data_IF_637826081906
#
_entry.id   IF_637826081906
#
_cell.length_a   1.000
_cell.length_b   1.000
_cell.length_c   1.000
_cell.angle_alpha   90.00
_cell.angle_beta   90.00
_cell.angle_gamma   90.00
#
_symmetry.space_group_name_H-M   'P 1'
#
loop_
_entity.id
_entity.type
_entity.pdbx_description
1 polymer ?
#
# COMPACT_ATOMS: atom_id res chain seq x y z
N UNK A 1 -29.79 -33.38 25.51
CA UNK A 1 -29.53 -32.49 23.97
C UNK A 1 -29.94 -30.79 23.85
N UNK A 2 -30.70 -30.43 24.28
CA UNK A 2 -31.47 -29.37 24.37
C UNK A 2 -30.27 -27.99 25.00
N UNK A 3 -29.66 -27.99 26.23
CA UNK A 3 -28.63 -27.54 26.51
C UNK A 3 -27.55 -26.94 25.71
N UNK A 4 -27.12 -27.38 24.61
CA UNK A 4 -25.80 -27.26 23.81
C UNK A 4 -26.59 -26.77 22.59
N UNK A 5 -27.68 -26.66 21.93
CA UNK A 5 -27.96 -25.67 21.07
C UNK A 5 -28.13 -24.22 21.24
N UNK A 6 -28.74 -24.08 22.58
CA UNK A 6 -29.22 -23.02 23.25
C UNK A 6 -27.66 -22.09 23.76
N UNK A 7 -27.00 -22.84 23.74
CA UNK A 7 -25.23 -22.12 23.65
C UNK A 7 -25.08 -21.43 22.68
N UNK A 8 -24.82 -22.49 21.29
CA UNK A 8 -24.53 -22.23 20.01
C UNK A 8 -25.41 -21.17 19.54
N UNK A 9 -26.75 -20.80 19.49
CA UNK A 9 -27.49 -19.93 19.27
C UNK A 9 -27.02 -18.32 20.13
N UNK A 10 -26.88 -18.41 21.24
CA UNK A 10 -25.92 -17.56 21.85
C UNK A 10 -24.67 -16.82 21.79
N UNK A 11 -23.88 -17.32 21.24
CA UNK A 11 -22.70 -16.92 21.19
C UNK A 11 -22.90 -16.13 19.88
N UNK A 12 -23.67 -17.17 18.43
CA UNK A 12 -23.92 -16.11 17.20
C UNK A 12 -24.49 -15.07 17.32
N UNK A 13 -25.18 -14.64 18.29
CA UNK A 13 -26.24 -13.45 18.40
C UNK A 13 -24.83 -12.52 19.05
N UNK A 14 -24.30 -13.11 19.80
CA UNK A 14 -23.46 -11.82 20.53
C UNK A 14 -22.47 -11.34 19.57
N UNK A 15 -22.12 -12.80 18.69
CA UNK A 15 -20.55 -11.94 17.59
C UNK A 15 -21.71 -11.04 16.67
N UNK A 16 -22.94 -11.50 16.30
CA UNK A 16 -23.84 -10.34 15.40
C UNK A 16 -23.92 -8.76 16.08
N UNK A 17 -23.83 -9.15 17.36
CA UNK A 17 -24.17 -7.62 17.92
C UNK A 17 -22.89 -7.16 18.21
N UNK A 18 -21.86 -7.18 18.66
CA UNK A 18 -20.65 -7.05 18.37
C UNK A 18 -19.98 -6.14 17.03
N UNK A 19 -20.37 -7.38 16.31
CA UNK A 19 -20.39 -6.52 14.46
C UNK A 19 -21.07 -5.78 14.40
N UNK A 20 -22.38 -5.23 15.03
CA UNK A 20 -22.90 -4.15 14.73
C UNK A 20 -22.74 -2.77 15.31
N UNK A 21 -22.57 -2.94 16.15
CA UNK A 21 -21.46 -1.99 16.89
C UNK A 21 -20.27 -1.55 16.15
N UNK A 22 -19.67 -2.37 15.60
CA UNK A 22 -18.69 -2.28 15.07
C UNK A 22 -18.70 -1.97 13.35
N UNK A 23 -19.59 -2.03 12.88
CA UNK A 23 -20.40 -1.65 11.48
C UNK A 23 -19.75 -0.42 11.08
N UNK A 24 -19.94 0.52 12.02
CA UNK A 24 -19.90 2.28 11.84
C UNK A 24 -18.12 2.43 11.50
N UNK A 25 -17.10 1.23 11.77
CA UNK A 25 -15.60 1.17 11.42
C UNK A 25 -15.54 1.02 9.96
N UNK A 26 -16.05 -0.23 9.41
CA UNK A 26 -16.02 -0.45 7.94
C UNK A 26 -15.92 1.03 6.85
N UNK A 27 -15.81 1.67 6.70
CA UNK A 27 -14.93 2.65 6.29
C UNK A 27 -14.61 2.35 4.70
N UNK A 28 -13.62 1.45 4.71
CA UNK A 28 -13.07 1.05 3.52
C UNK A 28 -12.63 -0.03 3.24
N UNK A 29 -13.68 -0.81 3.88
CA UNK A 29 -13.24 -2.44 3.01
C UNK A 29 -12.62 -2.64 1.65
N UNK A 30 -11.44 -3.06 1.65
CA UNK A 30 -11.62 -3.35 0.18
C UNK A 30 -12.03 -4.21 -0.59
N UNK A 31 -12.65 -3.98 -1.46
CA UNK A 31 -13.22 -4.31 -2.31
C UNK A 31 -12.11 -4.59 -3.54
N UNK A 32 -10.98 -5.35 -3.72
CA UNK A 32 -10.40 -5.66 -4.62
C UNK A 32 -10.37 -7.41 -4.10
N UNK A 33 -11.17 -8.06 -3.69
CA UNK A 33 -11.43 -10.20 -4.57
C UNK A 33 -11.00 -10.23 -6.12
N UNK A 34 -11.76 -9.17 -6.87
CA UNK A 34 -10.99 -8.75 -8.43
C UNK A 34 -10.12 -7.43 -8.69
N UNK A 35 -9.03 -8.30 -8.49
CA UNK A 35 -7.80 -7.04 -9.02
C UNK A 35 -8.25 -7.95 -10.76
N UNK A 36 -9.08 -7.49 -11.84
CA UNK A 36 -9.42 -7.59 -12.29
C UNK A 36 -8.47 -8.14 -14.00
N UNK A 37 -7.30 -7.98 -13.17
CA UNK A 37 -5.52 -8.21 -13.92
C UNK A 37 -5.02 -9.07 -12.63
N UNK A 38 -4.71 -10.08 -12.76
CA UNK A 38 -3.95 -10.84 -11.84
C UNK A 38 -2.44 -10.63 -12.28
N UNK A 39 -2.58 -9.71 -13.29
CA UNK A 39 -0.95 -9.68 -14.26
C UNK A 39 -0.05 -8.40 -13.00
N UNK A 40 -0.45 -7.78 -11.99
CA UNK A 40 -0.15 -6.48 -12.10
C UNK A 40 -0.09 -6.21 -10.33
N UNK A 41 0.17 -6.93 -9.70
CA UNK A 41 0.11 -7.33 -7.91
C UNK A 41 1.01 -6.50 -7.73
N UNK A 42 2.23 -7.07 -7.87
CA UNK A 42 3.52 -6.19 -7.75
C UNK A 42 4.05 -5.14 -8.41
N UNK A 43 3.07 -4.19 -9.57
CA UNK A 43 3.38 -3.49 -9.91
C UNK A 43 2.84 -2.09 -9.33
N UNK A 44 1.86 -2.18 -8.81
CA UNK A 44 0.62 -1.28 -8.03
C UNK A 44 0.38 -1.33 -6.49
N UNK A 45 1.55 -2.26 -5.51
CA UNK A 45 1.84 -2.55 -4.56
C UNK A 45 1.53 -0.65 -3.35
N UNK A 46 1.88 0.26 -4.43
CA UNK A 46 2.49 1.31 -3.72
C UNK A 46 1.20 2.42 -3.91
N UNK A 47 -0.08 2.02 -4.52
CA UNK A 47 -1.05 2.52 -4.62
C UNK A 47 -2.41 1.81 -3.24
N UNK A 48 -2.88 3.24 -2.50
CA UNK A 48 -3.78 3.34 -2.03
C UNK A 48 -5.18 3.35 -2.48
N UNK A 49 -6.40 2.44 -2.24
CA UNK A 49 -7.45 2.77 -2.94
C UNK A 49 -8.11 3.30 -1.63
N UNK A 50 -9.00 4.24 -2.37
CA UNK A 50 -9.83 4.97 -0.89
C UNK A 50 -11.94 4.57 -1.88
N UNK A 51 -11.67 4.40 -2.90
CA UNK A 51 -12.95 3.85 -3.28
C UNK A 51 -13.16 3.10 -4.78
N UNK A 52 -14.25 2.12 -4.81
CA UNK A 52 -14.03 0.99 -5.56
C UNK A 52 -13.66 1.91 -7.05
N UNK A 53 -13.50 3.31 -7.46
CA UNK A 53 -12.73 3.72 -8.90
C UNK A 53 -11.59 4.88 -8.41
N UNK A 54 -11.48 4.98 -7.72
CA UNK A 54 -10.12 5.99 -7.03
C UNK A 54 -9.39 5.55 -6.17
N UNK A 55 -7.77 6.12 -6.81
CA UNK A 55 -6.45 5.26 -5.99
C UNK A 55 -5.98 6.54 -5.67
N UNK A 56 -5.16 6.66 -4.75
CA UNK A 56 -3.88 7.67 -4.35
C UNK A 56 -3.03 7.11 -4.12
N UNK A 57 -1.78 7.93 -4.45
CA UNK A 57 -0.26 7.70 -4.68
C UNK A 57 0.14 9.19 -4.74
N UNK A 58 1.67 9.12 -4.57
CA UNK A 58 2.37 10.25 -4.59
C UNK A 58 2.91 10.49 -6.15
N UNK A 59 3.83 11.71 -5.98
CA UNK A 59 4.38 11.85 -7.54
C UNK A 59 4.74 10.91 -8.14
N UNK A 60 4.27 10.68 -9.42
CA UNK A 60 4.31 9.69 -10.46
C UNK A 60 5.52 8.97 -11.13
N UNK A 61 6.96 8.37 -11.41
CA UNK A 61 7.82 8.73 -12.13
C UNK A 61 7.11 8.11 -13.45
N UNK A 62 8.14 7.95 -14.88
CA UNK A 62 7.45 7.75 -16.25
C UNK A 62 7.33 5.94 -16.06
N UNK A 63 7.55 5.18 -15.30
CA UNK A 63 8.03 3.68 -14.80
C UNK A 63 6.35 3.64 -13.94
N UNK A 64 6.23 4.20 -12.99
CA UNK A 64 4.47 3.94 -12.29
C UNK A 64 3.52 4.26 -13.24
N UNK A 65 3.74 5.33 -14.01
CA UNK A 65 2.72 5.62 -15.21
C UNK A 65 2.55 4.39 -16.19
N UNK A 66 3.70 3.68 -16.53
CA UNK A 66 3.46 2.48 -17.44
C UNK A 66 3.08 1.54 -16.62
N UNK A 67 3.38 1.20 -15.19
CA UNK A 67 2.90 -0.04 -14.24
C UNK A 67 1.53 0.28 -13.86
N UNK A 68 0.85 1.69 -13.75
CA UNK A 68 -0.61 1.89 -13.71
C UNK A 68 -1.19 1.58 -14.85
N UNK A 69 -0.89 1.76 -16.23
CA UNK A 69 -1.57 1.35 -17.55
C UNK A 69 -1.69 0.37 -17.56
N UNK A 70 -0.77 -0.75 -17.05
CA UNK A 70 -0.03 -2.53 -17.20
C UNK A 70 -1.30 -2.51 -15.92
N UNK A 71 -1.73 -2.29 -15.26
CA UNK A 71 -2.50 -2.54 -13.91
C UNK A 71 -3.98 -2.30 -14.28
N UNK A 72 -4.35 -1.46 -15.28
CA UNK A 72 -5.31 -1.21 -16.04
C UNK A 72 -6.21 -0.24 -15.90
N UNK A 73 -5.64 0.77 -15.20
CA UNK A 73 -6.06 2.25 -14.92
C UNK A 73 -5.95 3.20 -16.17
N UNK A 74 -6.91 3.73 -16.51
CA UNK A 74 -7.57 5.01 -17.63
C UNK A 74 -7.32 6.09 -17.27
N UNK A 75 -7.62 5.94 -16.24
CA UNK A 75 -7.19 7.62 -16.26
C UNK A 75 -6.07 8.22 -14.77
N UNK A 76 -4.88 9.44 -15.33
CA UNK A 76 -4.37 10.03 -13.97
C UNK A 76 -5.15 11.65 -14.02
N UNK A 77 -5.23 11.45 -12.68
CA UNK A 77 -5.51 12.83 -12.20
C UNK A 77 -4.40 13.47 -11.25
N UNK A 78 -3.63 14.52 -11.38
CA UNK A 78 -2.68 15.51 -10.68
C UNK A 78 -3.52 16.28 -10.33
N UNK A 79 -2.97 16.39 -8.61
CA UNK A 79 -3.87 17.71 -7.82
C UNK A 79 -2.88 18.97 -8.73
N UNK A 80 -1.73 19.20 -8.50
CA UNK A 80 -0.46 20.45 -9.23
C UNK A 80 -0.35 20.21 -10.89
N UNK A 81 -0.13 21.29 -10.89
CA UNK A 81 0.73 21.45 -12.00
C UNK A 81 2.23 21.54 -11.44
N UNK A 82 3.53 20.60 -12.15
CA UNK A 82 4.56 21.03 -11.76
C UNK A 82 5.47 21.04 -12.91
N UNK A 83 5.99 22.22 -13.51
CA UNK A 83 6.65 23.37 -14.30
C UNK A 83 7.96 22.09 -14.54
N UNK A 84 8.60 21.68 -13.42
CA UNK A 84 9.97 21.01 -12.78
C UNK A 84 9.97 19.34 -12.45
N UNK A 85 11.09 18.80 -13.28
CA UNK A 85 11.11 17.91 -12.53
C UNK A 85 11.64 17.72 -10.78
N UNK A 86 11.03 16.66 -10.00
CA UNK A 86 11.06 16.25 -8.73
C UNK A 86 12.11 15.16 -8.17
N UNK A 87 12.24 14.68 -7.00
CA UNK A 87 12.75 13.17 -6.85
C UNK A 87 12.18 12.43 -5.84
N UNK A 88 12.17 11.10 -6.07
CA UNK A 88 12.12 10.63 -4.53
C UNK A 88 13.47 9.87 -4.48
N UNK A 89 14.70 10.14 -3.54
CA UNK A 89 15.80 9.88 -3.37
C UNK A 89 16.27 10.39 -4.76
N UNK A 90 16.98 9.11 -5.81
CA UNK A 90 17.47 9.20 -6.61
C UNK A 90 16.62 9.31 -7.66
N UNK A 91 15.09 8.73 -7.97
CA UNK A 91 14.34 8.22 -8.89
C UNK A 91 13.85 10.08 -9.25
N UNK A 92 14.22 10.14 -10.52
CA UNK A 92 12.97 11.36 -11.57
C UNK A 92 11.84 11.35 -11.61
N UNK A 93 10.94 12.05 -10.93
CA UNK A 93 9.86 12.06 -11.29
C UNK A 93 9.72 13.26 -12.25
N UNK A 94 8.48 12.53 -13.48
CA UNK A 94 8.25 13.46 -14.65
C UNK A 94 7.55 15.02 -14.52
N UNK A 95 7.98 16.02 -15.44
CA UNK A 95 6.91 17.32 -15.19
C UNK A 95 5.33 17.12 -15.46
N UNK A 96 4.63 18.03 -15.45
CA UNK A 96 2.59 17.53 -16.00
C UNK A 96 2.94 17.10 -17.15
N UNK A 97 3.57 18.29 -18.08
CA UNK A 97 3.85 17.65 -19.38
C UNK A 97 4.43 17.00 -20.20
N UNK A 98 5.16 16.14 -19.01
CA UNK A 98 5.97 14.49 -19.53
C UNK A 98 4.74 13.67 -19.06
N UNK A 99 4.35 13.81 -17.95
CA UNK A 99 3.59 13.12 -17.22
C UNK A 99 2.25 12.00 -18.36
N UNK A 100 1.96 13.62 -18.57
CA UNK A 100 0.63 13.65 -20.13
C UNK A 100 1.09 13.21 -21.26
N UNK A 101 2.45 13.47 -21.61
CA UNK A 101 2.24 12.98 -23.19
C UNK A 101 2.90 11.25 -22.90
N UNK A 102 2.98 10.80 -21.36
CA UNK A 102 3.27 9.32 -21.10
C UNK A 102 1.83 8.73 -21.11
N UNK A 103 1.28 9.35 -20.55
CA UNK A 103 -0.64 8.69 -20.09
C UNK A 103 -1.19 8.73 -21.34
N UNK A 104 -0.70 9.44 -22.30
CA UNK A 104 -1.54 9.27 -23.82
C UNK A 104 -0.69 8.43 -24.70
N UNK A 105 0.53 8.08 -24.47
CA UNK A 105 1.30 7.12 -24.83
C UNK A 105 0.89 5.91 -24.68
N UNK A 106 0.18 5.47 -23.56
CA UNK A 106 0.07 4.07 -22.70
C UNK A 106 -2.03 4.44 -22.72
N UNK A 107 -2.26 5.05 -23.30
CA UNK A 107 -3.91 5.03 -23.61
C UNK A 107 -4.76 5.29 -22.32
N UNK A 108 -4.07 6.72 -22.05
CA UNK A 108 -4.89 6.86 -20.54
C UNK A 108 -5.19 8.36 -20.33
N UNK A 109 -6.58 9.14 -19.90
CA UNK A 109 -6.14 9.96 -19.71
C UNK A 109 -5.63 10.88 -18.50
N UNK A 110 -5.42 11.97 -18.79
CA UNK A 110 -4.76 13.19 -17.99
C UNK A 110 -5.03 14.21 -17.85
N UNK A 111 -5.49 14.27 -15.99
CA UNK A 111 -5.75 16.22 -16.30
C UNK A 111 -4.93 16.51 -15.13
N UNK A 112 -4.88 17.80 -14.75
CA UNK A 112 -4.00 18.39 -13.97
C UNK A 112 -5.18 19.58 -13.29
N UNK A 113 -5.39 19.49 -12.05
CA UNK A 113 -6.51 20.92 -11.53
C UNK A 113 -6.10 21.84 -10.91
N UNK A 114 -4.88 21.65 -10.29
CA UNK A 114 -4.63 23.13 -9.53
C UNK A 114 -3.37 23.79 -10.49
N UNK A 115 -2.87 25.12 -10.43
CA UNK A 115 -1.90 25.47 -11.12
C UNK A 115 -1.03 25.65 -9.57
N UNK A 116 0.27 26.04 -9.84
CA UNK A 116 1.45 25.79 -8.76
C UNK A 116 1.19 26.78 -8.02
N UNK A 117 0.55 27.79 -7.50
CA UNK A 117 0.33 28.92 -6.63
C UNK A 117 -1.08 28.44 -6.19
N UNK A 118 -1.36 27.33 -6.49
CA UNK A 118 -3.38 27.44 -6.00
C UNK A 118 -3.29 26.58 -4.70
N UNK A 119 -3.34 26.78 -3.67
CA UNK A 119 -3.74 26.62 -2.04
C UNK A 119 -5.10 25.20 -2.50
N UNK A 120 -4.83 24.01 -2.05
CA UNK A 120 -5.04 22.60 -1.73
C UNK A 120 -6.03 22.58 -0.85
N UNK A 121 -5.80 23.13 -0.07
CA UNK A 121 -7.14 22.98 1.41
C UNK A 121 -8.16 24.40 1.10
N UNK A 122 -8.65 23.93 -0.15
CA UNK A 122 -10.14 25.28 -0.50
C UNK A 122 -11.16 24.56 -0.79
N UNK A 123 -12.33 24.71 -0.82
CA UNK A 123 -13.81 24.74 -1.32
C UNK A 123 -13.49 24.33 -2.49
N UNK A 124 -13.02 25.36 -3.61
CA UNK A 124 -12.80 25.41 -4.65
C UNK A 124 -12.15 24.22 -5.84
N UNK A 125 -10.79 23.22 -4.79
CA UNK A 125 -9.93 22.24 -5.18
C UNK A 125 -10.83 21.40 -5.06
N UNK A 126 -12.08 21.21 -4.04
CA UNK A 126 -13.23 19.94 -4.17
C UNK A 126 -13.85 20.13 -4.98
N UNK A 127 -14.72 21.22 -5.84
CA UNK A 127 -15.05 21.37 -6.82
C UNK A 127 -14.27 21.18 -8.13
N UNK A 128 -13.16 21.36 -8.51
CA UNK A 128 -12.35 21.58 -9.71
C UNK A 128 -12.31 19.79 -9.58
N UNK A 129 -11.69 18.96 -8.29
CA UNK A 129 -11.55 17.94 -8.16
C UNK A 129 -12.82 16.91 -8.52
N UNK A 130 -14.03 17.26 -8.16
CA UNK A 130 -15.33 16.79 -8.69
C UNK A 130 -15.67 16.64 -9.90
N UNK A 131 -15.31 18.04 -10.33
CA UNK A 131 -15.63 17.92 -11.58
C UNK A 131 -14.41 16.91 -12.64
N UNK A 132 -13.31 16.90 -12.40
CA UNK A 132 -12.43 16.03 -12.53
C UNK A 132 -12.74 14.73 -12.64
N UNK A 133 -13.08 14.47 -11.63
CA UNK A 133 -13.53 12.69 -11.58
C UNK A 133 -14.93 12.49 -12.54
N UNK A 134 -15.93 13.49 -12.52
CA UNK A 134 -16.96 13.17 -13.27
C UNK A 134 -17.10 13.00 -14.53
N UNK A 135 -15.41 13.54 -15.34
CA UNK A 135 -15.25 13.88 -16.84
C UNK A 135 -14.32 12.75 -17.00
N UNK A 136 -13.28 12.02 -16.39
CA UNK A 136 -12.36 11.08 -16.48
C UNK A 136 -13.14 9.58 -16.51
N UNK A 137 -12.26 9.05 -17.23
CA UNK A 137 -12.67 7.20 -17.24
C UNK A 137 -12.03 6.45 -15.83
N UNK A 138 -12.70 5.39 -15.52
CA UNK A 138 -12.14 5.29 -14.33
C UNK A 138 -11.52 3.25 -14.79
N UNK A 139 -11.03 3.06 -14.10
CA UNK A 139 -10.46 3.57 -12.60
C UNK A 139 -9.65 4.88 -12.91
N UNK A 140 -9.24 5.68 -12.00
CA UNK A 140 -8.69 6.96 -12.04
C UNK A 140 -7.40 7.09 -10.63
N UNK A 141 -6.51 6.73 -11.28
CA UNK A 141 -5.32 7.29 -10.31
C UNK A 141 -4.94 8.05 -9.86
N UNK A 142 -5.00 9.13 -8.57
CA UNK A 142 -4.91 10.13 -8.72
C UNK A 142 -3.65 10.91 -7.78
N UNK A 143 -2.75 11.65 -7.69
CA UNK A 143 -1.73 11.69 -7.39
C UNK A 143 -1.31 13.36 -6.74
N UNK A 144 -0.33 13.55 -6.07
CA UNK A 144 0.22 15.06 -5.86
C UNK A 144 1.83 15.18 -5.40
N UNK A 145 2.62 16.14 -4.95
CA UNK A 145 4.04 15.76 -4.42
C UNK A 145 4.23 14.71 -3.51
N UNK A 146 3.02 14.91 -2.93
CA UNK A 146 3.11 13.76 -1.79
C UNK A 146 1.62 13.38 -1.54
N UNK A 147 1.78 11.97 -1.19
CA UNK A 147 0.56 11.35 -0.81
C UNK A 147 -0.74 12.33 0.00
N UNK A 148 0.21 12.96 1.48
CA UNK A 148 -0.79 13.54 2.36
C UNK A 148 -1.82 14.54 1.58
N UNK A 149 -1.57 15.48 0.56
CA UNK A 149 -2.29 16.11 0.23
C UNK A 149 -3.34 15.62 -1.01
N UNK A 150 -3.18 14.81 -1.51
CA UNK A 150 -3.79 14.25 -2.26
C UNK A 150 -5.06 13.63 -1.30
N UNK A 151 -4.96 12.78 -0.73
CA UNK A 151 -5.18 12.09 0.09
C UNK A 151 -6.44 13.34 1.31
N UNK A 152 -6.09 14.28 1.61
CA UNK A 152 -6.55 16.14 2.09
C UNK A 152 -7.98 15.84 0.90
N UNK A 153 -7.41 15.74 -0.12
CA UNK A 153 -8.41 16.21 -1.39
C UNK A 153 -9.60 15.67 -1.86
N UNK A 154 -9.12 14.25 -1.63
CA UNK A 154 -10.10 13.23 -1.91
C UNK A 154 -10.96 12.90 -0.62
N UNK A 155 -10.83 12.87 0.13
CA UNK A 155 -11.52 12.72 1.68
C UNK A 155 -12.75 14.16 1.47
N UNK A 156 -12.55 14.99 1.22
CA UNK A 156 -13.08 16.29 0.92
C UNK A 156 -13.69 15.80 -0.12
N UNK A 157 -13.66 15.31 -1.29
CA UNK A 157 -14.62 15.15 -1.88
C UNK A 157 -15.68 14.01 -2.20
N UNK A 158 -14.84 13.12 -0.90
CA UNK A 158 -15.76 12.45 -0.19
C UNK A 158 -16.80 12.49 0.58
N UNK A 159 -16.59 13.13 1.38
CA UNK A 159 -17.30 14.35 2.37
C UNK A 159 -18.69 14.99 1.87
N UNK A 160 -18.15 15.89 0.49
CA UNK A 160 -19.32 16.50 -0.34
C UNK A 160 -20.01 15.42 -0.88
N UNK A 161 -19.54 14.38 -1.38
CA UNK A 161 -20.05 13.62 -1.48
C UNK A 161 -21.35 12.85 -1.04
N UNK A 162 -20.55 12.56 0.31
CA UNK A 162 -21.78 12.47 1.34
C UNK A 162 -23.00 13.35 1.51
N UNK A 163 -22.78 14.39 1.17
CA UNK A 163 -23.65 15.68 1.47
C UNK A 163 -24.68 15.96 0.35
N UNK A 164 -23.85 15.63 -1.04
CA UNK A 164 -25.11 16.03 -2.12
C UNK A 164 -25.64 14.56 -2.25
N UNK A 165 -25.18 13.10 -2.20
CA UNK A 165 -25.90 12.15 -1.97
C UNK A 165 -26.01 11.30 -1.50
N UNK A 166 -27.07 11.39 -0.51
CA UNK A 166 -28.01 10.25 0.40
C UNK A 166 -27.30 9.34 0.45
N UNK A 167 -27.24 8.12 -0.65
CA UNK A 167 -27.24 7.00 -1.24
C UNK A 167 -25.11 6.67 -0.77
N UNK A 168 -24.41 7.83 -1.11
CA UNK A 168 -23.10 7.70 -1.35
C UNK A 168 -22.67 7.22 0.11
N UNK A 169 -21.65 6.14 -0.56
CA UNK A 169 -21.13 5.65 0.87
C UNK A 169 -19.23 5.16 0.49
N UNK A 170 -18.59 5.03 1.44
CA UNK A 170 -18.82 5.14 2.56
C UNK A 170 -18.72 6.61 3.02
N UNK A 171 -19.70 7.39 4.09
CA UNK A 171 -20.23 8.61 4.72
C UNK A 171 -18.92 8.97 5.21
N UNK A 172 -18.66 10.37 5.42
CA UNK A 172 -17.28 11.03 5.73
C UNK A 172 -17.99 12.16 6.57
N UNK A 173 -18.23 12.58 7.31
CA UNK A 173 -18.31 13.63 8.22
C UNK A 173 -17.14 14.05 9.22
N UNK A 174 -17.30 15.33 9.74
CA UNK A 174 -15.84 15.84 10.62
C UNK A 174 -15.13 14.57 11.18
N UNK A 175 -16.16 14.07 11.81
CA UNK A 175 -15.51 12.93 13.27
C UNK A 175 -14.73 11.62 12.47
N UNK A 176 -16.01 11.43 11.31
CA UNK A 176 -14.82 9.98 10.72
C UNK A 176 -14.14 10.77 9.71
N UNK A 177 -13.59 11.75 9.31
CA UNK A 177 -12.97 12.72 8.38
C UNK A 177 -11.27 12.60 8.93
N UNK A 178 -11.34 12.79 10.73
CA UNK A 178 -10.11 12.85 11.33
C UNK A 178 -9.67 11.44 11.78
N UNK A 179 -10.87 10.48 12.25
CA UNK A 179 -10.71 9.26 11.93
C UNK A 179 -9.55 8.50 11.43
N UNK A 180 -10.03 8.71 10.31
CA UNK A 180 -9.44 8.04 9.39
C UNK A 180 -8.22 8.30 8.91
N UNK A 181 -7.76 9.90 8.80
CA UNK A 181 -6.55 10.61 8.79
C UNK A 181 -5.14 10.25 10.05
N UNK A 182 -6.51 9.76 11.02
CA UNK A 182 -5.05 10.02 12.13
C UNK A 182 -4.79 8.11 12.22
N UNK A 183 -5.94 7.33 11.50
CA UNK A 183 -5.30 6.13 11.30
C UNK A 183 -4.54 5.91 10.69
N UNK A 184 -4.60 6.80 9.27
CA UNK A 184 -3.48 7.08 8.10
C UNK A 184 -2.01 7.36 8.67
N UNK A 185 -2.26 8.00 10.15
CA UNK A 185 -0.51 8.76 10.12
C UNK A 185 -0.37 10.17 10.09
N UNK A 186 -1.66 10.56 9.51
CA UNK A 186 -2.03 11.94 8.94
C UNK A 186 -2.61 12.84 9.84
N UNK A 187 -2.15 13.89 10.07
CA UNK A 187 -2.04 14.89 10.74
C UNK A 187 -3.44 16.24 9.89
N UNK A 188 -4.23 16.68 10.03
CA UNK A 188 -4.86 18.02 9.64
C UNK A 188 -5.38 18.57 10.50
N UNK A 189 -5.36 18.80 11.95
CA UNK A 189 -6.07 19.73 13.00
C UNK A 189 -5.31 21.16 12.92
N UNK A 190 -4.66 21.89 11.64
CA UNK A 190 -4.17 22.93 11.76
C UNK A 190 -5.32 23.84 11.48
N UNK A 191 -5.62 25.27 11.28
CA UNK A 191 -6.87 25.74 11.52
C UNK A 191 -7.36 25.93 9.93
N UNK A 192 -6.46 26.03 9.45
CA UNK A 192 -6.95 26.45 7.74
C UNK A 192 -7.60 24.76 7.06
N UNK A 193 -6.90 23.71 7.29
CA UNK A 193 -7.48 22.22 6.92
C UNK A 193 -9.03 22.00 7.81
N UNK A 194 -9.04 22.87 8.96
CA UNK A 194 -10.28 22.26 9.55
C UNK A 194 -10.99 22.89 9.84
N UNK A 195 -11.09 24.39 9.59
CA UNK A 195 -12.44 25.21 8.55
C UNK A 195 -12.75 24.71 7.02
N UNK A 196 -12.14 24.23 6.33
CA UNK A 196 -12.19 23.90 4.89
C UNK A 196 -13.15 22.03 5.72
N UNK A 197 -12.93 21.63 6.27
CA UNK A 197 -13.26 20.16 6.94
C UNK A 197 -14.44 20.58 7.26
N UNK A 198 -15.02 21.41 8.57
CA UNK A 198 -15.97 21.89 8.98
C UNK A 198 -17.29 21.99 7.74
N UNK A 199 -16.43 23.06 6.33
CA UNK A 199 -17.11 24.26 5.66
C UNK A 199 -17.92 23.23 4.93
N UNK A 200 -17.08 21.93 4.55
CA UNK A 200 -17.43 20.84 3.24
C UNK A 200 -18.04 19.76 3.82
N UNK A 201 -18.05 19.26 5.18
CA UNK A 201 -18.78 18.19 5.86
C UNK A 201 -20.44 19.04 6.35
N UNK A 202 -20.05 19.91 6.19
CA UNK A 202 -21.50 20.80 7.09
C UNK A 202 -21.69 20.62 8.43
N UNK A 203 -21.06 20.07 9.20
CA UNK A 203 -20.75 19.37 10.66
C UNK A 203 -19.61 20.22 11.42
N UNK A 204 -19.95 20.15 13.12
CA UNK A 204 -19.04 20.40 13.65
C UNK A 204 -17.83 19.92 13.58
N UNK A 205 -16.34 20.74 13.84
CA UNK A 205 -15.26 20.22 14.14
C UNK A 205 -15.63 18.79 15.75
N UNK A 206 -14.70 17.91 15.89
CA UNK A 206 -15.12 16.94 17.12
C UNK A 206 -14.42 18.12 18.11
N UNK A 207 -15.05 17.52 19.37
CA UNK A 207 -14.25 18.29 20.41
C UNK A 207 -12.84 18.13 20.87
N UNK A 208 -12.20 16.79 20.72
CA UNK A 208 -10.98 16.36 20.66
C UNK A 208 -10.84 15.68 19.64
N UNK A 209 -9.54 16.16 18.75
CA UNK A 209 -9.26 15.34 18.14
C UNK A 209 -8.35 14.10 18.25
N UNK A 210 -8.80 13.13 17.18
CA UNK A 210 -7.44 11.79 17.48
C UNK A 210 -5.83 12.17 17.13
N UNK A 211 -5.16 11.96 17.77
CA UNK A 211 -3.72 12.14 17.77
C UNK A 211 -3.11 11.22 16.90
N UNK A 212 -2.33 11.29 15.97
CA UNK A 212 -1.36 10.63 15.33
C UNK A 212 0.02 9.89 16.10
N UNK A 213 -0.04 8.00 16.02
CA UNK A 213 1.09 8.21 16.76
C UNK A 213 2.61 7.98 16.05
N UNK A 214 2.85 7.96 14.75
CA UNK A 214 3.20 8.00 13.97
C UNK A 214 3.96 8.68 14.21
N UNK A 215 5.67 8.15 13.74
CA UNK A 215 7.36 8.36 14.22
C UNK A 215 7.74 7.76 13.51
N UNK A 216 8.86 8.38 12.33
CA UNK A 216 8.49 9.59 12.22
C UNK A 216 7.76 10.18 11.48
N UNK A 217 7.23 11.69 11.82
CA UNK A 217 6.31 12.38 11.54
C UNK A 217 6.47 12.80 9.90
N UNK A 218 7.98 13.04 9.11
CA UNK A 218 7.98 13.04 7.88
C UNK A 218 7.80 11.90 7.23
N UNK A 219 7.49 10.62 7.45
CA UNK A 219 6.97 9.21 7.35
C UNK A 219 6.58 9.56 5.74
N UNK A 220 5.55 10.36 5.65
CA UNK A 220 4.41 10.45 4.90
C UNK A 220 4.95 11.24 3.39
N UNK A 221 6.33 12.01 3.66
CA UNK A 221 7.52 12.10 2.58
C UNK A 221 7.77 11.08 1.45
N UNK A 222 8.15 9.92 2.50
CA UNK A 222 8.38 8.78 1.73
C UNK A 222 6.97 8.15 1.47
N UNK A 223 5.56 8.19 0.53
CA UNK A 223 4.76 7.99 0.32
C UNK A 223 4.92 6.19 0.22
N UNK A 224 5.64 6.14 -0.49
CA UNK A 224 5.79 4.29 -0.76
C UNK A 224 5.50 3.38 0.23
N UNK A 225 4.99 3.89 1.32
CA UNK A 225 4.90 2.58 3.01
C UNK A 225 3.44 2.95 3.11
N UNK A 226 2.98 2.25 3.97
CA UNK A 226 2.34 2.27 4.52
C UNK A 226 2.26 2.62 6.54
N UNK A 227 1.79 3.45 7.07
CA UNK A 227 2.12 3.68 8.06
C UNK A 227 1.04 2.39 9.43
N UNK A 228 1.45 1.50 10.35
CA UNK A 228 0.50 0.88 11.08
C UNK A 228 0.34 1.31 12.17
N UNK A 229 1.54 1.52 12.95
CA UNK A 229 1.38 2.23 14.58
C UNK A 229 2.91 2.68 14.76
N UNK A 230 2.95 3.41 15.53
CA UNK A 230 4.04 3.90 15.86
C UNK A 230 5.36 3.97 15.38
N UNK A 231 5.99 3.21 15.14
CA UNK A 231 7.18 3.42 14.44
C UNK A 231 7.31 2.32 13.41
N UNK A 232 6.02 1.73 13.48
CA UNK A 232 6.23 0.40 12.40
C UNK A 232 5.48 1.10 10.82
N UNK A 233 6.45 0.61 9.94
CA UNK A 233 5.57 0.73 8.31
C UNK A 233 6.01 -0.21 8.16
N UNK A 234 4.90 -0.61 6.64
CA UNK A 234 5.34 -1.60 5.46
C UNK A 234 4.75 -1.04 4.38
N UNK A 235 6.02 -1.23 3.36
CA UNK A 235 6.10 -1.00 1.97
C UNK A 235 6.27 -2.66 1.42
N UNK A 236 6.23 -2.50 -0.04
CA UNK A 236 6.35 -3.34 -1.50
C UNK A 236 7.85 -3.42 -1.25
N UNK A 237 8.12 -3.32 -2.73
CA UNK A 237 9.58 -3.60 -3.00
C UNK A 237 10.03 -2.01 -3.36
N UNK A 238 11.30 -2.20 -2.52
CA UNK A 238 12.06 -0.88 -2.79
C UNK A 238 13.20 -0.72 -3.50
N UNK A 239 13.06 0.23 -4.10
CA UNK A 239 14.26 0.53 -5.40
C UNK A 239 14.89 1.14 -4.87
N UNK A 240 16.77 0.78 -5.49
CA UNK A 240 18.30 1.29 -4.84
C UNK A 240 18.11 2.87 -4.86
N UNK A 241 17.47 3.32 -5.63
CA UNK A 241 16.85 4.83 -6.20
C UNK A 241 16.08 5.31 -4.54
N UNK A 242 15.39 4.45 -4.03
CA UNK A 242 14.84 5.03 -2.87
C UNK A 242 15.77 5.48 -1.42
N UNK A 243 16.71 4.14 -1.13
CA UNK A 243 17.71 4.24 -0.05
C UNK A 243 17.57 5.55 0.37
N UNK A 244 18.20 6.68 -0.34
CA UNK A 244 17.99 8.10 0.31
C UNK A 244 17.26 8.51 0.56
N UNK A 245 15.54 8.58 -0.11
CA UNK A 245 14.62 9.13 0.41
C UNK A 245 14.43 8.38 2.16
N UNK A 246 14.48 6.97 1.81
CA UNK A 246 14.55 5.77 3.11
C UNK A 246 15.39 6.65 4.37
N UNK A 247 16.38 6.78 3.81
CA UNK A 247 17.21 7.80 5.19
C UNK A 247 16.46 8.98 5.63
N UNK A 248 16.29 10.09 4.45
CA UNK A 248 16.72 11.08 4.45
C UNK A 248 14.95 11.54 5.50
N UNK A 249 14.05 10.49 4.98
CA UNK A 249 12.95 10.04 6.35
C UNK A 249 13.09 9.84 7.40
N UNK A 250 14.30 9.37 7.99
CA UNK A 250 13.98 8.76 9.21
C UNK A 250 14.64 7.75 9.54
N UNK A 251 14.15 6.76 8.47
CA UNK A 251 13.85 5.18 9.33
C UNK A 251 15.35 4.63 9.43
N UNK A 252 15.49 3.66 10.37
CA UNK A 252 17.15 3.23 10.91
C UNK A 252 17.02 1.42 10.37
N UNK A 253 15.85 1.04 10.62
CA UNK A 253 16.10 -0.77 10.73
C UNK A 253 14.92 -0.84 9.28
N UNK A 254 15.58 -1.76 8.35
CA UNK A 254 14.72 -2.14 7.36
C UNK A 254 14.72 -3.81 7.58
N UNK A 255 13.48 -4.76 7.15
CA UNK A 255 13.36 -5.84 7.58
C UNK A 255 12.75 -6.34 6.03
N UNK A 256 13.59 -7.27 5.63
CA UNK A 256 12.99 -7.74 3.52
C UNK A 256 12.83 -8.90 4.80
N UNK A 257 11.30 -9.51 4.01
CA UNK A 257 10.89 -10.70 4.39
C UNK A 257 10.84 -11.45 2.99
N UNK A 258 11.51 -10.67 1.48
CA UNK A 258 11.84 -11.50 0.44
C UNK A 258 12.93 -12.67 0.54
N UNK A 259 12.50 -13.84 -0.31
CA UNK A 259 13.63 -14.64 -0.76
C UNK A 259 14.67 -13.97 -0.53
N UNK A 260 15.57 -14.75 -0.52
CA UNK A 260 17.10 -14.51 -0.99
C UNK A 260 17.66 -15.49 -1.89
N UNK A 261 18.40 -15.77 -2.69
CA UNK A 261 19.52 -16.27 -3.53
C UNK A 261 19.26 -17.68 -3.06
N UNK A 262 18.77 -18.80 -2.02
CA UNK A 262 18.90 -19.69 -1.29
C UNK A 262 18.02 -20.00 0.01
N UNK A 263 17.62 -21.07 0.15
CA UNK A 263 16.60 -21.35 0.76
C UNK A 263 16.64 -22.90 1.14
N UNK A 264 16.90 -23.14 2.24
CA UNK A 264 17.03 -24.84 2.75
C UNK A 264 18.54 -25.43 1.73
N UNK A 265 19.47 -24.52 1.34
CA UNK A 265 20.16 -25.00 0.31
C UNK A 265 19.92 -24.84 -1.03
N UNK A 266 18.85 -24.05 -1.48
CA UNK A 266 18.13 -24.54 -2.77
C UNK A 266 17.76 -23.27 -3.60
N UNK A 267 18.39 -23.00 -4.51
CA UNK A 267 17.87 -21.50 -5.19
C UNK A 267 16.72 -21.13 -5.08
N UNK A 268 16.07 -19.82 -4.18
CA UNK A 268 14.90 -19.56 -4.32
C UNK A 268 14.60 -18.05 -4.50
N UNK A 269 14.93 -17.21 -5.56
CA UNK A 269 15.36 -15.70 -5.76
C UNK A 269 13.73 -15.79 -6.17
N UNK A 270 13.56 -14.52 -6.00
CA UNK A 270 11.97 -13.85 -6.11
C UNK A 270 12.30 -13.54 -7.75
N UNK A 271 11.02 -12.72 -7.99
CA UNK A 271 11.17 -12.35 -8.99
C UNK A 271 11.55 -10.69 -9.05
N UNK A 272 11.95 -10.13 -9.82
CA UNK A 272 12.09 -8.85 -10.07
C UNK A 272 10.36 -8.44 -11.27
N UNK A 273 10.01 -6.92 -10.45
CA UNK A 273 8.58 -6.56 -11.61
C UNK A 273 9.61 -6.05 -12.90
N UNK A 274 9.12 -6.11 -14.17
CA UNK A 274 9.41 -5.97 -15.29
C UNK A 274 8.50 -5.17 -16.22
N UNK A 275 8.55 -4.24 -16.90
CA UNK A 275 7.95 -4.16 -17.61
C UNK A 275 7.02 -4.26 -18.98
N UNK A 276 5.76 -4.80 -19.25
CA UNK A 276 5.54 -5.35 -20.25
C UNK A 276 5.76 -7.07 -20.23
N UNK A 277 5.74 -7.57 -18.77
CA UNK A 277 5.63 -8.95 -18.23
C UNK A 277 4.77 -9.30 -17.39
N UNK A 278 4.13 -10.64 -17.74
CA UNK A 278 3.51 -10.47 -16.05
C UNK A 278 3.94 -10.90 -15.11
N UNK A 279 3.21 -10.25 -13.81
CA UNK A 279 4.00 -10.64 -12.77
C UNK A 279 3.40 -12.06 -12.28
N UNK A 280 4.61 -12.29 -11.25
CA UNK A 280 4.96 -13.77 -10.90
C UNK A 280 5.46 -14.88 -11.91
N UNK A 281 5.92 -13.93 -12.83
CA UNK A 281 6.84 -15.52 -13.81
C UNK A 281 7.68 -16.02 -13.50
N UNK A 282 7.69 -17.68 -12.76
CA UNK A 282 8.94 -18.07 -11.98
C UNK A 282 10.29 -18.00 -12.52
N UNK A 283 10.93 -16.82 -11.77
CA UNK A 283 12.52 -16.78 -11.71
C UNK A 283 12.98 -18.26 -12.81
N UNK A 284 13.43 -19.47 -12.19
CA UNK A 284 13.74 -20.39 -12.58
C UNK A 284 13.19 -21.35 -13.46
N UNK A 285 11.85 -20.78 -14.01
CA UNK A 285 10.74 -21.53 -14.82
C UNK A 285 10.70 -23.42 -14.20
N UNK A 286 10.88 -23.91 -15.17
CA UNK A 286 10.42 -25.59 -15.38
C UNK A 286 10.91 -25.90 -16.92
N UNK A 287 10.88 -27.47 -16.87
CA UNK A 287 11.26 -27.95 -18.33
C UNK A 287 10.46 -27.46 -19.12
N UNK A 288 9.55 -27.11 -18.94
CA UNK A 288 8.42 -26.53 -20.04
C UNK A 288 8.76 -25.10 -20.24
N UNK A 289 9.12 -24.40 -19.28
CA UNK A 289 9.02 -22.73 -19.62
C UNK A 289 10.32 -22.01 -19.45
N UNK A 290 11.67 -23.13 -19.25
CA UNK A 290 12.47 -22.22 -18.83
C UNK A 290 12.82 -21.01 -17.97
N UNK A 291 13.98 -20.50 -17.07
CA UNK A 291 13.84 -19.68 -16.64
C UNK A 291 13.40 -18.08 -17.60
N UNK A 292 12.74 -17.45 -16.49
CA UNK A 292 11.97 -16.14 -16.57
C UNK A 292 12.52 -14.79 -17.29
N UNK A 293 13.92 -14.87 -17.25
CA UNK A 293 15.10 -14.01 -17.63
C UNK A 293 15.86 -14.86 -19.06
N UNK A 294 15.12 -16.05 -19.47
CA UNK A 294 15.69 -16.53 -20.69
C UNK A 294 14.80 -15.52 -22.03
N UNK A 295 15.38 -15.20 -22.93
CA UNK A 295 14.53 -14.35 -23.97
C UNK A 295 13.17 -14.83 -24.44
N UNK A 296 12.95 -16.47 -24.67
CA UNK A 296 12.18 -17.28 -24.75
C UNK A 296 10.80 -17.21 -23.83
N UNK A 297 10.98 -17.15 -22.58
CA UNK A 297 10.04 -16.85 -21.26
C UNK A 297 9.22 -15.74 -21.68
N UNK A 298 10.13 -14.73 -21.65
CA UNK A 298 10.22 -13.13 -21.72
C UNK A 298 9.29 -12.95 -23.18
N UNK A 299 9.11 -13.00 -24.04
CA UNK A 299 8.44 -13.30 -25.16
C UNK A 299 6.95 -13.83 -25.47
N UNK A 300 6.92 -14.85 -24.50
CA UNK A 300 5.53 -15.70 -24.32
C UNK A 300 4.85 -15.19 -22.94
N UNK A 301 5.84 -14.37 -21.93
CA UNK A 301 4.75 -13.67 -21.15
C UNK A 301 4.60 -12.38 -21.23
N UNK A 302 4.99 -12.09 -22.14
CA UNK A 302 4.45 -10.49 -22.60
C UNK A 302 3.09 -10.05 -22.13
N UNK A 303 2.58 -8.84 -21.32
CA UNK A 303 1.69 -8.58 -21.28
C UNK A 303 0.75 -8.01 -22.49
N UNK A 304 1.63 -7.16 -23.55
CA UNK A 304 0.89 -6.75 -24.96
C UNK A 304 2.30 -6.87 -25.93
N UNK A 305 1.65 -7.78 -27.08
CA UNK A 305 2.80 -8.29 -27.91
C UNK A 305 2.76 -6.93 -28.98
N UNK A 306 1.74 -6.27 -29.02
CA UNK A 306 1.91 -4.89 -30.20
C UNK A 306 2.22 -3.19 -29.27
N UNK A 307 2.88 -3.18 -28.13
CA UNK A 307 3.66 -2.06 -27.52
C UNK A 307 5.01 -2.19 -28.37
N UNK A 308 4.94 -0.35 -28.68
CA UNK A 308 5.93 -0.06 -29.04
C UNK A 308 7.51 -0.26 -28.25
N UNK A 309 8.48 -1.00 -29.16
CA UNK A 309 9.90 -0.87 -28.04
C UNK A 309 9.94 0.00 -27.26
N UNK A 310 9.60 1.92 -27.53
CA UNK A 310 10.13 2.86 -27.19
C UNK A 310 9.22 2.85 -25.77
N UNK A 311 8.33 1.64 -25.66
CA UNK A 311 7.31 1.60 -23.91
C UNK A 311 8.99 1.31 -23.13
N UNK A 312 9.65 0.38 -23.48
CA UNK A 312 10.76 0.40 -22.12
C UNK A 312 11.77 1.29 -22.31
N UNK A 313 12.30 1.84 -23.35
CA UNK A 313 13.46 2.95 -23.42
C UNK A 313 13.35 3.43 -24.48
N UNK A 314 13.53 4.76 -25.06
CA UNK A 314 13.86 5.13 -26.28
C UNK A 314 15.04 4.49 -27.35
N UNK A 315 15.57 3.53 -26.17
CA UNK A 315 16.70 2.28 -26.64
C UNK A 315 16.43 1.56 -27.17
N UNK A 316 15.67 0.77 -26.67
CA UNK A 316 15.28 -0.83 -26.32
C UNK A 316 15.34 -1.03 -27.72
N UNK A 317 15.70 -2.42 -27.70
CA UNK A 317 14.85 -3.07 -29.61
C UNK A 317 14.15 -3.76 -29.36
N UNK A 318 13.63 -4.21 -27.99
CA UNK A 318 12.16 -5.27 -27.45
C UNK A 318 11.24 -4.07 -27.04
N UNK A 319 10.37 -4.65 -26.80
CA UNK A 319 9.18 -4.26 -25.94
C UNK A 319 8.77 -4.97 -24.89
N UNK A 320 9.72 -5.17 -24.18
CA UNK A 320 9.58 -5.81 -23.03
C UNK A 320 10.94 -6.07 -21.99
N UNK A 321 10.78 -5.37 -21.08
CA UNK A 321 12.34 -5.34 -20.32
C UNK A 321 13.12 -6.46 -19.48
N UNK A 322 14.05 -6.31 -20.05
CA UNK A 322 14.34 -8.09 -19.80
C UNK A 322 15.55 -7.79 -17.90
N UNK A 323 15.61 -6.61 -17.63
CA UNK A 323 15.60 -6.87 -16.45
C UNK A 323 15.69 -5.27 -15.57
N UNK A 324 15.34 -5.09 -14.23
CA UNK A 324 15.24 -4.58 -13.78
C UNK A 324 16.07 -4.38 -12.59
N UNK A 325 17.00 -3.69 -12.93
CA UNK A 325 18.24 -3.48 -11.88
C UNK A 325 18.08 -2.48 -10.72
N UNK A 326 17.35 -1.96 -10.61
CA UNK A 326 16.69 -0.75 -9.95
C UNK A 326 16.01 -1.42 -8.48
N UNK A 327 15.41 -3.00 -8.90
CA UNK A 327 15.09 -3.96 -7.72
C UNK A 327 16.11 -4.35 -7.48
N UNK A 328 17.34 -4.39 -7.51
CA UNK A 328 18.43 -5.61 -7.12
C UNK A 328 18.20 -6.76 -7.86
N UNK A 329 17.52 -6.75 -9.09
CA UNK A 329 17.58 -7.50 -9.99
C UNK A 329 18.84 -7.65 -10.51
N UNK A 330 19.27 -9.13 -10.31
CA UNK A 330 20.74 -9.51 -11.62
C UNK A 330 19.70 -10.66 -12.45
N UNK A 331 21.03 -11.22 -13.01
CA UNK A 331 20.90 -12.49 -14.20
C UNK A 331 19.49 -12.99 -14.49
N UNK A 332 19.03 -13.35 -13.08
CA UNK A 332 17.95 -14.61 -12.65
C UNK A 332 16.89 -14.03 -11.60
N UNK A 333 16.95 -13.30 -10.99
CA UNK A 333 15.87 -12.41 -10.30
C UNK A 333 16.42 -11.35 -9.36
N UNK A 334 15.52 -10.79 -8.10
CA UNK A 334 15.79 -10.29 -7.29
C UNK A 334 16.82 -11.33 -6.00
N UNK A 335 18.17 -10.26 -5.50
CA UNK A 335 19.45 -10.43 -4.68
C UNK A 335 19.46 -9.86 -3.93
N UNK A 336 19.01 -10.09 -2.49
CA UNK A 336 18.94 -9.43 -1.50
C UNK A 336 20.04 -9.26 -0.95
N UNK A 337 21.28 -9.78 -1.33
CA UNK A 337 22.83 -9.49 -0.93
C UNK A 337 22.90 -7.66 -1.80
N UNK A 338 22.67 -7.87 -3.06
CA UNK A 338 22.75 -6.59 -2.99
C UNK A 338 22.02 -5.64 -2.75
N UNK A 339 20.45 -6.07 -1.92
CA UNK A 339 19.99 -5.08 -1.43
C UNK A 339 20.72 -4.85 -0.26
N UNK A 340 20.88 -5.79 0.67
CA UNK A 340 21.36 -5.68 1.93
C UNK A 340 22.63 -4.86 1.77
N UNK A 341 23.57 -4.83 0.69
CA UNK A 341 25.17 -3.99 0.59
C UNK A 341 24.43 -3.10 0.43
N UNK A 342 23.36 -2.23 -0.13
CA UNK A 342 22.95 -1.02 -0.83
C UNK A 342 22.88 -0.29 1.00
N UNK A 343 21.62 -1.15 1.21
CA UNK A 343 21.10 -0.51 2.98
C UNK A 343 21.78 -0.16 3.89
N UNK A 344 22.77 -1.29 4.05
CA UNK A 344 23.81 -0.80 5.38
C UNK A 344 24.83 0.08 4.97
N UNK A 345 25.30 0.45 3.42
CA UNK A 345 26.16 1.42 3.35
C UNK A 345 25.55 2.71 3.04
N UNK A 346 24.14 2.89 3.06
CA UNK A 346 23.49 4.28 3.49
C UNK A 346 23.40 4.38 5.09
N UNK A 347 23.84 3.40 5.92
CA UNK A 347 23.91 3.23 7.49
C UNK A 347 22.52 2.98 8.03
N UNK A 348 21.66 2.50 7.13
CA UNK A 348 20.12 1.49 8.03
C UNK A 348 20.75 0.15 8.46
N UNK A 349 20.09 0.10 9.49
CA UNK A 349 20.27 -1.78 10.04
C UNK A 349 19.18 -2.77 9.00
N UNK A 350 20.00 -3.41 8.54
CA UNK A 350 19.10 -4.44 7.57
C UNK A 350 19.26 -5.79 8.62
N UNK A 351 17.80 -5.95 8.23
CA UNK A 351 17.29 -7.90 8.95
C UNK A 351 16.74 -8.38 7.59
N UNK A 352 16.92 -9.37 7.58
CA UNK A 352 16.90 -10.63 6.12
C UNK A 352 16.45 -11.36 7.49
N UNK A 353 14.93 -11.78 6.72
CA UNK A 353 13.42 -12.80 7.89
C UNK A 353 13.34 -13.23 6.35
N UNK A 354 13.37 -13.78 5.72
CA UNK A 354 12.94 -14.41 4.52
C UNK A 354 12.20 -15.66 4.43
N UNK A 355 10.25 -14.92 4.07
CA UNK A 355 9.18 -16.12 4.23
C UNK A 355 8.69 -16.44 3.38
N UNK A 356 9.03 -17.83 2.68
CA UNK A 356 8.49 -18.19 2.35
C UNK A 356 7.04 -18.65 1.56
N UNK A 357 6.37 -17.85 0.77
CA UNK A 357 5.19 -17.70 -0.03
C UNK A 357 4.32 -18.89 -0.08
N UNK A 358 4.83 -20.12 -0.25
CA UNK A 358 4.78 -21.39 -0.28
C UNK A 358 4.01 -22.05 0.91
N UNK A 359 4.60 -21.52 2.05
CA UNK A 359 3.92 -21.96 3.58
C UNK A 359 2.61 -21.39 3.89
N UNK A 360 1.98 -22.11 4.70
CA UNK A 360 0.80 -21.70 5.00
C UNK A 360 0.62 -20.92 6.44
N UNK A 361 -0.40 -19.81 6.31
CA UNK A 361 0.12 -18.49 8.02
C UNK A 361 -0.26 -19.29 9.08
N UNK A 362 0.57 -19.34 10.15
CA UNK A 362 0.68 -20.55 11.39
C UNK A 362 0.94 -19.45 12.43
N UNK A 363 0.61 -19.95 14.21
CA UNK A 363 1.46 -19.55 15.18
C UNK A 363 3.13 -20.74 14.95
N UNK A 364 3.42 -21.14 14.59
CA UNK A 364 4.09 -21.79 14.26
C UNK A 364 5.27 -20.96 13.40
N UNK A 365 4.97 -20.69 12.61
CA UNK A 365 5.83 -19.56 11.14
C UNK A 365 5.67 -18.26 11.77
N UNK A 366 4.61 -17.66 12.78
CA UNK A 366 5.17 -16.36 13.20
C UNK A 366 5.54 -16.37 14.63
N UNK A 367 6.20 -18.14 15.22
CA UNK A 367 7.21 -18.24 16.18
C UNK A 367 8.31 -18.02 15.80
N UNK A 368 8.65 -18.27 14.84
CA UNK A 368 9.97 -18.49 14.12
C UNK A 368 10.58 -16.03 14.17
N UNK A 369 9.87 -15.38 13.59
CA UNK A 369 10.34 -14.16 13.61
C UNK A 369 9.80 -13.35 15.00
N UNK A 370 8.95 -13.81 15.72
CA UNK A 370 8.19 -12.81 16.72
C UNK A 370 9.58 -12.36 17.41
N UNK A 371 10.23 -12.64 18.07
CA UNK A 371 11.20 -12.53 18.90
C UNK A 371 12.10 -11.44 18.27
N UNK A 372 12.80 -11.62 17.11
CA UNK A 372 13.51 -10.31 16.27
C UNK A 372 12.37 -9.40 16.10
N UNK A 373 11.27 -9.60 15.41
CA UNK A 373 10.29 -8.34 15.31
C UNK A 373 10.10 -7.28 16.77
N UNK A 374 9.86 -8.15 17.92
CA UNK A 374 9.90 -7.46 19.13
C UNK A 374 11.18 -6.88 19.92
N UNK A 375 11.98 -7.66 19.29
CA UNK A 375 13.43 -6.56 19.51
C UNK A 375 13.61 -5.78 18.98
N UNK A 376 13.73 -5.79 17.41
CA UNK A 376 13.44 -4.47 16.99
C UNK A 376 12.72 -3.66 17.41
N UNK A 377 11.29 -3.53 17.54
CA UNK A 377 10.30 -3.06 17.93
C UNK A 377 10.94 -2.31 19.40
N UNK A 378 11.28 -2.87 20.11
CA UNK A 378 12.19 -2.28 21.64
C UNK A 378 12.46 -0.91 21.49
N UNK A 379 13.42 -0.84 20.37
CA UNK A 379 14.06 -0.28 20.09
C UNK A 379 13.14 1.26 20.11
N UNK A 380 12.21 1.43 20.18
CA UNK A 380 11.44 2.50 19.35
C UNK A 380 11.28 3.21 18.55
N UNK A 381 12.28 2.88 17.21
CA UNK A 381 13.32 3.57 15.93
C UNK A 381 12.50 3.48 14.97
N UNK A 382 12.06 4.11 14.07
CA UNK A 382 11.67 3.53 13.11
C UNK A 382 11.98 2.30 12.13
N UNK A 383 10.50 1.73 11.75
CA UNK A 383 10.97 0.55 11.05
C UNK A 383 10.51 -0.14 9.82
N UNK A 384 10.90 0.29 8.74
CA UNK A 384 10.34 -0.07 7.73
C UNK A 384 10.70 -1.41 6.88
N UNK A 385 9.51 -2.35 7.10
CA UNK A 385 9.46 -3.73 7.05
C UNK A 385 8.96 -3.84 5.52
N UNK A 386 8.67 -5.06 4.44
CA UNK A 386 8.90 -4.98 3.11
C UNK A 386 9.05 -6.36 2.76
N UNK A 387 8.39 -6.72 1.51
CA UNK A 387 8.45 -7.52 0.66
C UNK A 387 7.76 -6.99 -0.81
N UNK A 388 7.38 -8.30 -1.77
CA UNK A 388 7.62 -7.90 -3.08
C UNK A 388 6.47 -6.85 -3.36
N UNK A 389 5.18 -7.11 -2.57
CA UNK A 389 3.85 -7.00 -2.68
C UNK A 389 2.99 -5.80 -1.58
N UNK A 390 4.25 -5.49 -0.38
CA UNK A 390 3.55 -5.47 0.91
C UNK A 390 2.76 -6.68 1.86
N UNK A 391 2.20 -7.34 1.17
CA UNK A 391 1.28 -8.34 1.73
C UNK A 391 1.70 -8.65 3.37
N UNK A 392 3.07 -9.53 2.81
CA UNK A 392 3.77 -10.02 4.21
C UNK A 392 3.74 -9.17 5.13
N UNK A 393 4.81 -8.48 4.86
CA UNK A 393 5.22 -7.34 5.31
C UNK A 393 3.81 -6.41 6.63
N UNK A 394 2.73 -6.46 5.56
CA UNK A 394 1.68 -6.14 6.40
C UNK A 394 0.71 -7.38 7.42
N UNK A 395 0.95 -8.80 7.11
CA UNK A 395 0.59 -9.80 8.10
C UNK A 395 1.50 -9.74 8.93
N UNK A 396 2.51 -9.91 9.20
CA UNK A 396 3.48 -10.06 10.21
C UNK A 396 4.12 -9.12 11.11
N UNK A 397 3.67 -7.63 10.49
CA UNK A 397 4.04 -6.58 11.14
C UNK A 397 2.96 -5.76 12.07
N UNK A 398 1.72 -5.98 11.52
CA UNK A 398 0.20 -5.73 12.49
C UNK A 398 0.26 -6.86 13.39
N UNK A 399 0.65 -7.61 13.46
CA UNK A 399 0.12 -8.83 14.52
C UNK A 399 1.55 -8.51 15.63
N UNK A 400 2.87 -7.87 15.09
CA UNK A 400 3.66 -7.39 16.06
C UNK A 400 3.58 -6.19 16.67
N UNK A 401 3.01 -5.06 16.06
CA UNK A 401 2.33 -4.21 16.83
C UNK A 401 1.65 -4.64 17.78
N UNK A 402 0.52 -5.05 17.28
CA UNK A 402 -0.56 -5.88 18.21
C UNK A 402 -0.11 -6.16 19.26
N UNK A 403 1.02 -7.43 19.30
CA UNK A 403 1.60 -8.24 20.28
C UNK A 403 1.97 -7.12 21.28
N UNK A 404 3.68 -6.30 20.72
CA UNK A 404 3.69 -4.76 21.43
C UNK A 404 3.18 -4.23 22.04
N UNK A 405 2.12 -3.83 21.50
CA UNK A 405 0.95 -2.54 22.20
C UNK A 405 0.18 -2.76 22.56
N UNK A 406 0.07 -4.18 23.28
CA UNK A 406 -1.28 -4.67 23.81
C UNK A 406 -2.99 -4.33 22.98
N UNK A 407 -2.63 -4.32 21.60
CA UNK A 407 -3.63 -4.44 20.56
C UNK A 407 -4.08 -5.49 20.79
N UNK A 408 -5.81 -5.67 20.44
CA UNK A 408 -6.79 -7.08 20.06
C UNK A 408 -7.05 -7.54 18.67
N UNK A 409 -7.44 -8.57 18.94
CA UNK A 409 -7.74 -9.21 17.62
C UNK A 409 -8.50 -8.09 16.65
N UNK A 410 -9.65 -7.11 17.19
CA UNK A 410 -10.60 -6.60 16.08
C UNK A 410 -9.82 -5.34 15.77
N UNK A 411 -8.36 -4.83 16.49
CA UNK A 411 -7.83 -3.76 16.33
C UNK A 411 -7.01 -4.31 15.33
N UNK A 412 -6.48 -5.27 15.50
CA UNK A 412 -5.36 -6.12 14.42
C UNK A 412 -6.06 -5.86 12.93
N UNK A 413 -7.01 -6.41 12.86
CA UNK A 413 -8.06 -6.77 11.70
C UNK A 413 -8.53 -5.84 10.90
N UNK A 414 -8.69 -4.68 11.73
CA UNK A 414 -9.12 -2.85 11.50
C UNK A 414 -7.97 -2.54 10.32
N UNK A 415 -6.87 -2.53 11.15
CA UNK A 415 -5.88 -2.04 10.73
C UNK A 415 -5.05 -2.46 9.24
N UNK A 416 -5.27 -4.05 9.25
CA UNK A 416 -5.27 -4.69 8.30
C UNK A 416 -5.87 -4.56 7.10
N UNK A 417 -7.26 -4.29 7.27
CA UNK A 417 -8.36 -3.52 6.25
C UNK A 417 -8.15 -2.38 6.07
N UNK A 418 -7.40 -0.88 7.28
CA UNK A 418 -6.92 -0.10 6.75
C UNK A 418 -5.96 0.20 5.65
N UNK A 419 -4.73 -0.59 5.60
CA UNK A 419 -4.22 -0.32 5.17
C UNK A 419 -3.79 -1.41 3.75
N UNK A 420 -5.31 -1.64 3.33
CA UNK A 420 -5.79 -2.64 2.13
C UNK A 420 -5.54 -4.17 2.02
N UNK A 421 -5.38 -4.85 2.82
CA UNK A 421 -4.89 -6.01 2.94
C UNK A 421 -6.07 -6.72 4.15
N UNK A 422 -7.53 -7.15 3.74
CA UNK A 422 -8.30 -7.40 4.70
C UNK A 422 -8.16 -9.07 5.17
N UNK A 423 -8.23 -9.18 6.22
CA UNK A 423 -8.09 -10.19 6.43
C UNK A 423 -9.66 -10.83 7.21
N UNK A 424 -10.09 -12.03 7.29
CA UNK A 424 -11.28 -12.96 7.93
C UNK A 424 -11.04 -14.53 7.27
N UNK A 425 -11.76 -14.94 8.24
CA UNK A 425 -12.44 -16.46 8.35
C UNK A 425 -12.59 -17.01 6.59
N UNK A 426 -13.34 -16.09 6.04
CA UNK A 426 -13.20 -16.81 4.35
C UNK A 426 -12.63 -15.69 3.02
N UNK A 427 -11.50 -14.78 3.64
CA UNK A 427 -10.47 -14.15 2.59
C UNK A 427 -9.35 -14.79 2.59
N UNK A 428 -8.37 -14.78 4.16
CA UNK A 428 -7.75 -15.32 4.53
C UNK A 428 -7.40 -16.53 5.90
N UNK A 429 -7.78 -17.35 5.12
CA UNK A 429 -8.21 -17.76 6.76
C UNK A 429 -7.27 -18.70 7.58
N UNK A 430 -6.48 -18.76 6.85
CA UNK A 430 -4.90 -19.16 7.38
C UNK A 430 -4.37 -17.31 8.25
N UNK A 431 -4.00 -16.83 7.68
CA UNK A 431 -3.67 -15.67 8.27
C UNK A 431 -4.26 -15.15 9.32
N UNK A 432 -5.71 -15.21 9.48
CA UNK A 432 -6.89 -15.09 10.71
C UNK A 432 -6.46 -16.25 11.57
N UNK A 433 -6.36 -17.31 11.60
CA UNK A 433 -6.48 -18.64 12.43
C UNK A 433 -5.14 -18.24 13.10
N UNK A 434 -4.00 -17.51 12.36
CA UNK A 434 -2.54 -17.11 13.08
C UNK A 434 -2.74 -16.02 14.07
N UNK A 435 -4.24 -14.60 13.57
CA UNK A 435 -4.37 -13.96 14.41
C UNK A 435 -4.96 -14.29 15.80
N UNK A 436 -5.90 -15.57 15.72
CA UNK A 436 -6.64 -15.62 16.51
C UNK A 436 -5.81 -16.39 17.69
N UNK A 437 -4.62 -17.39 16.63
CA UNK A 437 -3.91 -18.09 17.93
C UNK A 437 -2.81 -17.45 18.74
N UNK A 438 -2.26 -15.96 18.84
CA UNK A 438 -1.86 -15.21 19.24
C UNK A 438 -2.84 -14.07 20.05
N UNK A 439 -3.03 -13.35 19.36
CA UNK A 439 -4.28 -12.47 20.29
C UNK A 439 -5.83 -12.61 21.07
N UNK A 440 -5.88 -14.11 21.15
CA UNK A 440 -6.84 -14.93 21.88
C UNK A 440 -5.98 -15.77 22.61
N UNK A 441 -7.21 -16.28 24.10
CA UNK A 441 -6.29 -16.97 24.88
C UNK A 441 -7.12 -18.50 24.52
N UNK A 442 -7.02 -19.49 24.96
CA UNK A 442 -7.12 -20.67 25.15
C UNK A 442 -9.17 -20.85 25.27
N UNK A 443 -9.72 -19.95 25.83
CA UNK A 443 -11.05 -19.70 25.90
C UNK A 443 -11.63 -18.64 24.32
N UNK A 444 -10.49 -18.64 23.74
CA UNK A 444 -11.31 -17.42 22.87
C UNK A 444 -11.09 -15.84 23.27
N UNK A 445 -11.02 -15.88 24.70
CA UNK A 445 -10.67 -14.30 24.97
C UNK A 445 -9.63 -13.47 24.81
N UNK A 446 -9.97 -12.11 24.47
CA UNK A 446 -8.84 -11.43 24.22
C UNK A 446 -7.48 -11.32 25.27
N UNK A 447 -6.07 -11.27 24.84
CA UNK A 447 -5.20 -11.15 25.78
C UNK A 447 -4.67 -9.77 25.66
N UNK A 448 -5.27 -9.22 26.14
CA UNK A 448 -5.03 -7.40 26.39
C UNK A 448 -5.63 -6.70 26.93
N UNK A 449 -6.40 -6.48 28.15
CA UNK A 449 -6.45 -5.30 28.51
C UNK A 449 -6.19 -5.90 29.84
N UNK A 450 -4.74 -5.59 30.25
CA UNK A 450 -4.32 -5.64 32.00
C UNK A 450 -4.17 -3.97 32.08
#
# INVERSE_FOLDING_TARGET
MATVQFRIVLICTVIYACNAAHQKRFLFRDVFPDRVNPNSLQKLWWIRKMSPDLYLTGRLTERQIKYASEGGFRSIITLFRFNSPGNLGLETFTTTDGAKTMAYAVNMGFRAILDSEDDWYKVSTVQKLTSAIAEMEKPILMHCHRAHTITFATLMYMANQTRVDPNFRPRITSDVFYEVTASLGLDFTANNTSEVVSKITGSPLPKVFPNTTAYPVEWSNYWLVHFVYKSWFVGGQILSTHIPAIVGTGFKHVINLRLGTSTHNQPSQETVTLLNIVDGTPTYGNATIGPRQSPDTLVRTRIDLDKATTYISATSSVNYEQRNSLEFGDGVGYNEGLEQVAVEKAGLTYHHLPLDNGRQYSRELFSEFKDKFLEIGETGEPVLVHCSDSRRAAYLTVLAAALQDGQDLNWALSKLDEIGFPVGPMTSPDVYRMYVAWLTDSSGNEIGRR
#
